data_IF_043303715100
#
_entry.id   IF_043303715100
#
_cell.length_a   1.000
_cell.length_b   1.000
_cell.length_c   1.000
_cell.angle_alpha   90.00
_cell.angle_beta   90.00
_cell.angle_gamma   90.00
#
_symmetry.space_group_name_H-M   'P 1'
#
loop_
_entity.id
_entity.type
_entity.pdbx_description
1 polymer ?
#
# COMPACT_ATOMS: atom_id res chain seq x y z
N UNK A 1 -5.30 10.81 -24.06
CA UNK A 1 -5.96 11.90 -23.40
C UNK A 1 -4.59 11.55 -22.28
N UNK A 2 -3.74 12.32 -21.87
CA UNK A 2 -2.67 12.14 -21.17
C UNK A 2 -2.82 11.52 -19.65
N UNK A 3 -2.15 10.51 -19.22
CA UNK A 3 -2.12 10.63 -18.01
C UNK A 3 -2.13 11.08 -16.99
N UNK A 4 -2.58 11.06 -15.93
CA UNK A 4 -1.97 11.79 -14.46
C UNK A 4 -2.82 11.18 -13.34
N UNK A 5 -1.85 10.18 -13.07
CA UNK A 5 -1.82 9.72 -11.65
C UNK A 5 -0.53 9.57 -11.80
N UNK A 6 0.17 10.46 -11.24
CA UNK A 6 1.59 10.99 -11.03
C UNK A 6 1.80 12.00 -9.23
N UNK A 7 1.73 11.46 -8.07
CA UNK A 7 2.24 11.63 -7.09
C UNK A 7 1.68 11.46 -6.17
N UNK A 8 1.89 11.15 -5.56
CA UNK A 8 2.36 11.40 -3.84
C UNK A 8 3.81 11.97 -3.39
N UNK A 9 4.20 12.71 -3.60
CA UNK A 9 5.15 13.53 -3.35
C UNK A 9 4.33 14.97 -2.60
N UNK A 10 3.98 14.48 -1.40
CA UNK A 10 3.53 15.72 -0.45
C UNK A 10 3.67 15.84 0.66
N UNK A 11 4.79 16.74 0.87
CA UNK A 11 4.34 17.14 2.56
C UNK A 11 2.47 17.55 2.91
N UNK A 12 1.93 15.98 3.57
CA UNK A 12 0.87 16.45 3.83
C UNK A 12 0.71 17.29 4.87
N UNK A 13 -0.33 18.46 4.49
CA UNK A 13 -0.19 19.66 5.55
C UNK A 13 -1.56 19.06 6.51
N UNK A 14 -2.66 17.91 6.21
CA UNK A 14 -2.95 17.43 7.53
C UNK A 14 -1.86 16.44 8.65
N UNK A 15 -2.03 16.97 9.58
CA UNK A 15 -1.48 15.91 10.58
C UNK A 15 -2.14 14.52 11.42
N UNK A 16 -2.84 14.42 10.87
CA UNK A 16 -3.81 13.08 10.91
C UNK A 16 -3.03 11.66 9.63
N UNK A 17 -2.87 12.54 8.87
CA UNK A 17 -2.10 11.65 7.40
C UNK A 17 -1.23 11.82 7.61
N UNK A 18 -0.33 12.72 8.02
CA UNK A 18 1.07 12.81 8.31
C UNK A 18 1.64 11.52 9.51
N UNK A 19 0.73 10.95 10.63
CA UNK A 19 1.12 10.52 11.90
C UNK A 19 0.65 8.96 11.50
N UNK A 20 0.30 8.39 9.73
CA UNK A 20 0.04 7.13 9.29
C UNK A 20 1.05 7.03 8.61
N UNK A 21 2.01 5.86 8.73
CA UNK A 21 2.94 5.31 7.97
C UNK A 21 2.67 4.37 6.57
N UNK A 22 3.33 5.00 5.95
CA UNK A 22 3.21 5.09 4.82
C UNK A 22 3.24 3.62 3.92
N UNK A 23 3.69 2.67 4.82
CA UNK A 23 4.40 1.07 4.25
C UNK A 23 4.21 0.32 5.88
N UNK A 24 3.25 -0.13 5.85
CA UNK A 24 3.54 -1.77 6.94
C UNK A 24 3.63 -3.04 6.27
N UNK A 25 4.70 -3.76 6.22
CA UNK A 25 4.81 -4.82 5.04
C UNK A 25 5.58 -5.54 6.27
N UNK A 26 5.27 -6.98 6.32
CA UNK A 26 5.76 -8.15 6.82
C UNK A 26 7.67 -8.26 6.64
N UNK A 27 8.51 -8.02 7.48
CA UNK A 27 9.76 -7.98 6.78
C UNK A 27 10.48 -8.72 6.39
N UNK A 28 9.94 -9.75 6.00
CA UNK A 28 9.90 -10.91 4.83
C UNK A 28 9.37 -12.21 4.23
N UNK A 29 9.27 -12.84 3.10
CA UNK A 29 8.54 -14.06 2.87
C UNK A 29 7.43 -13.38 1.26
N UNK A 30 6.55 -14.28 1.48
CA UNK A 30 5.95 -14.36 0.38
C UNK A 30 4.45 -13.74 1.26
N UNK A 31 3.66 -13.14 0.53
CA UNK A 31 2.16 -12.63 1.42
C UNK A 31 1.12 -11.62 0.83
N UNK A 32 0.22 -11.58 0.94
CA UNK A 32 -0.71 -10.81 0.51
C UNK A 32 -0.53 -9.09 0.55
N UNK A 33 -0.72 -8.32 0.11
CA UNK A 33 -0.97 -6.69 0.09
C UNK A 33 -2.19 -6.07 -0.19
N UNK A 34 -2.55 -5.17 0.29
CA UNK A 34 -3.44 -4.30 -0.24
C UNK A 34 -3.06 -2.93 -0.45
N UNK A 35 -3.50 -1.80 -1.59
CA UNK A 35 -3.23 -0.96 -1.55
C UNK A 35 -4.79 0.16 -1.01
N UNK A 36 -4.63 0.95 -0.16
CA UNK A 36 -5.43 1.43 0.56
C UNK A 36 -5.03 3.44 0.25
N UNK A 37 -6.48 3.63 -0.41
CA UNK A 37 -6.16 5.66 -0.15
C UNK A 37 -7.06 5.61 0.68
N UNK A 38 -6.36 6.52 1.53
CA UNK A 38 -6.85 7.53 3.25
C UNK A 38 -7.21 8.62 2.70
N UNK A 39 -7.93 9.10 3.51
CA UNK A 39 -8.55 10.38 3.22
C UNK A 39 -8.86 11.21 4.65
N UNK A 40 -8.99 12.54 4.70
CA UNK A 40 -9.92 12.99 6.21
C UNK A 40 -11.46 13.74 5.44
N UNK A 41 -12.12 12.87 6.36
CA UNK A 41 -13.94 13.24 5.53
C UNK A 41 -14.50 14.88 6.00
N UNK A 42 -13.25 15.43 6.94
CA UNK A 42 -13.77 16.86 6.83
C UNK A 42 -12.53 17.61 6.28
N UNK A 43 -11.78 17.32 5.25
CA UNK A 43 -10.64 17.83 4.00
C UNK A 43 -10.77 17.34 2.68
N UNK A 44 -11.44 18.53 2.28
CA UNK A 44 -11.66 17.95 0.43
C UNK A 44 -10.49 18.14 -0.01
N UNK A 45 -10.44 16.77 -1.20
CA UNK A 45 -9.42 16.43 -2.12
C UNK A 45 -8.03 16.14 -1.52
N UNK A 46 -8.07 16.22 0.19
CA UNK A 46 -6.84 15.61 1.12
C UNK A 46 -6.54 14.10 1.02
N UNK A 47 -5.83 13.57 0.57
CA UNK A 47 -5.60 12.13 0.83
C UNK A 47 -3.91 11.79 0.25
N UNK A 48 -3.74 10.54 1.16
CA UNK A 48 -2.68 9.72 0.58
C UNK A 48 -3.33 8.16 0.74
N UNK A 49 -1.76 7.58 -0.22
CA UNK A 49 -1.45 5.71 -0.71
C UNK A 49 -1.20 5.56 0.41
N UNK A 50 -1.73 4.47 1.12
CA UNK A 50 -0.35 3.66 1.71
C UNK A 50 -0.45 2.05 1.78
N UNK A 51 0.35 1.70 1.91
CA UNK A 51 0.57 0.09 1.56
C UNK A 51 0.48 -0.96 2.70
N UNK A 52 -0.35 -2.27 2.91
CA UNK A 52 -0.34 -3.11 4.04
C UNK A 52 -0.03 -4.24 3.37
N UNK A 53 0.35 -5.24 3.93
CA UNK A 53 0.68 -6.48 4.14
C UNK A 53 1.31 -7.40 4.86
N UNK A 54 0.85 -8.49 5.20
CA UNK A 54 1.18 -9.78 6.24
C UNK A 54 0.94 -11.34 5.81
N UNK A 55 2.05 -11.71 6.22
CA UNK A 55 1.56 -13.01 6.26
C UNK A 55 0.81 -13.98 6.82
N UNK A 56 0.29 -13.67 8.28
CA UNK A 56 -1.07 -13.85 9.14
C UNK A 56 -1.91 -13.48 8.80
N UNK A 57 -2.54 -12.82 7.25
CA UNK A 57 -3.97 -12.94 6.66
C UNK A 57 -4.14 -13.71 5.91
N UNK A 58 -5.17 -14.48 5.83
CA UNK A 58 -5.43 -15.43 5.24
C UNK A 58 -6.20 -14.94 4.00
N UNK A 59 -6.76 -13.99 3.89
CA UNK A 59 -7.06 -13.13 3.04
C UNK A 59 -6.52 -11.41 2.83
N UNK A 60 -7.03 -10.76 1.84
CA UNK A 60 -6.69 -9.32 1.70
C UNK A 60 -7.96 -8.74 2.26
N UNK A 61 -8.72 -8.86 2.95
CA UNK A 61 -10.27 -8.64 3.23
C UNK A 61 -9.66 -8.16 5.43
N UNK A 62 -9.03 -9.36 5.67
CA UNK A 62 -8.48 -9.87 7.38
C UNK A 62 -7.24 -8.29 7.02
N UNK A 63 -6.73 -7.89 6.03
CA UNK A 63 -6.10 -6.93 6.33
C UNK A 63 -6.85 -5.68 6.00
N UNK A 64 -7.94 -5.10 5.60
CA UNK A 64 -8.34 -4.16 5.44
C UNK A 64 -8.89 -4.09 7.05
N UNK A 65 -9.58 -4.73 7.04
CA UNK A 65 -10.32 -4.56 8.36
C UNK A 65 -9.68 -4.32 10.05
N UNK A 66 -8.33 -4.63 9.84
CA UNK A 66 -7.39 -4.14 10.80
C UNK A 66 -7.05 -2.45 10.40
N UNK A 67 -6.90 -2.60 9.36
CA UNK A 67 -6.74 -1.07 8.94
C UNK A 67 -7.61 0.09 8.89
N UNK A 68 -8.50 -0.21 8.32
CA UNK A 68 -9.72 0.68 8.46
C UNK A 68 -10.34 0.75 10.33
N UNK A 69 -10.11 -0.62 11.03
CA UNK A 69 -10.40 0.24 12.37
C UNK A 69 -9.40 1.43 12.93
N UNK A 70 -7.97 1.00 12.98
CA UNK A 70 -7.13 1.74 12.74
C UNK A 70 -6.69 3.22 12.75
N UNK A 71 -7.66 3.26 11.05
CA UNK A 71 -7.45 5.11 10.16
C UNK A 71 -8.66 5.45 11.09
N UNK A 72 -10.06 4.68 11.28
CA UNK A 72 -11.39 5.08 11.90
C UNK A 72 -11.04 5.56 13.20
N UNK A 73 -10.23 5.23 13.91
CA UNK A 73 -9.40 5.82 15.34
C UNK A 73 -9.10 6.97 15.25
N UNK A 74 -8.43 7.34 14.41
CA UNK A 74 -7.98 8.62 14.01
C UNK A 74 -8.84 9.26 13.15
N UNK A 75 -10.02 9.41 13.36
CA UNK A 75 -10.91 10.54 12.30
C UNK A 75 -10.37 10.34 11.19
N UNK A 76 -10.47 9.53 9.96
CA UNK A 76 -9.93 9.25 8.83
C UNK A 76 -10.92 8.05 8.37
N UNK A 77 -10.45 8.24 7.04
CA UNK A 77 -11.50 7.22 6.07
C UNK A 77 -10.67 6.95 5.49
N UNK A 78 -10.86 5.83 4.88
CA UNK A 78 -10.46 5.30 3.58
C UNK A 78 -10.58 4.04 2.72
N UNK A 79 -10.36 3.60 1.54
CA UNK A 79 -10.67 2.92 0.55
C UNK A 79 -9.51 1.87 -0.01
N UNK A 80 -10.49 0.82 -0.68
CA UNK A 80 -9.36 0.03 -1.21
C UNK A 80 -9.52 -0.01 -2.65
N UNK A 81 -8.10 0.66 -2.96
CA UNK A 81 -7.53 0.28 -4.32
C UNK A 81 -7.38 -0.68 -5.01
N UNK A 82 -7.30 -1.94 -4.25
CA UNK A 82 -7.34 -3.31 -4.88
C UNK A 82 -5.64 -3.95 -4.41
N UNK A 83 -5.15 -5.31 -4.29
CA UNK A 83 -4.36 -6.04 -3.97
C UNK A 83 -3.54 -6.27 -4.69
N UNK A 84 -2.81 -7.52 -3.95
CA UNK A 84 -1.84 -8.35 -5.11
C UNK A 84 -1.13 -9.15 -3.49
N UNK A 85 0.04 -9.64 -4.41
CA UNK A 85 1.60 -10.40 -3.21
C UNK A 85 2.32 -9.43 -3.27
N UNK A 86 3.11 -9.69 -2.48
CA UNK A 86 4.89 -9.01 -2.12
C UNK A 86 5.49 -10.28 -1.79
N UNK A 87 6.76 -10.65 -2.73
CA UNK A 87 8.01 -11.19 -2.35
C UNK A 87 8.75 -10.58 -1.55
N UNK A 88 9.18 -10.78 -0.50
CA UNK A 88 10.14 -9.71 0.64
C UNK A 88 11.34 -10.62 0.73
N UNK A 89 12.62 -10.47 -0.01
CA UNK A 89 13.78 -11.04 -0.03
C UNK A 89 15.17 -10.20 0.44
N UNK A 90 14.94 -9.71 2.41
CA UNK A 90 15.96 -9.01 2.87
C UNK A 90 17.35 -9.05 2.59
N UNK A 91 17.67 -10.45 2.01
CA UNK A 91 18.88 -10.77 2.48
C UNK A 91 19.28 -10.88 0.84
N UNK A 92 18.56 -10.45 -0.22
CA UNK A 92 18.93 -10.16 -1.64
C UNK A 92 18.58 -8.71 -1.83
N UNK A 93 18.20 -7.85 -0.20
CA UNK A 93 18.05 -6.44 -0.77
C UNK A 93 16.83 -6.04 -1.87
N UNK A 94 15.52 -7.04 -2.12
CA UNK A 94 14.79 -7.56 -3.39
C UNK A 94 13.21 -7.53 -2.75
N UNK A 95 12.17 -6.57 -3.46
CA UNK A 95 11.20 -6.87 -2.90
C UNK A 95 10.16 -7.20 -4.71
N UNK A 96 9.72 -8.33 -4.53
CA UNK A 96 8.35 -8.38 -6.17
C UNK A 96 7.03 -7.61 -5.44
N UNK A 97 6.68 -7.16 -6.12
CA UNK A 97 4.96 -6.84 -6.15
C UNK A 97 4.47 -7.31 -6.94
N UNK A 98 3.29 -8.55 -7.16
CA UNK A 98 2.45 -8.99 -8.22
C UNK A 98 0.89 -9.62 -7.88
N UNK A 99 0.71 -9.93 -9.02
CA UNK A 99 -0.92 -10.50 -8.65
C UNK A 99 -1.87 -10.10 -8.51
N UNK A 100 -3.22 -10.35 -7.92
CA UNK A 100 -4.38 -9.60 -7.63
C UNK A 100 -4.93 -10.03 -6.00
N UNK A 101 -6.21 -9.16 -5.67
CA UNK A 101 -7.02 -9.78 -4.95
C UNK A 101 -8.06 -9.97 -5.61
N UNK A 102 -8.15 -11.29 -4.92
CA UNK A 102 -9.75 -12.23 -5.61
C UNK A 102 -10.94 -11.08 -5.12
N UNK A 103 -11.22 -10.69 -4.24
CA UNK A 103 -12.01 -9.70 -3.82
C UNK A 103 -12.39 -8.44 -4.12
N UNK A 104 -10.80 -7.77 -4.07
CA UNK A 104 -10.56 -6.02 -4.76
C UNK A 104 -10.37 -5.58 -5.82
N UNK A 105 -10.04 -6.72 -6.81
CA UNK A 105 -9.09 -6.82 -8.13
C UNK A 105 -7.64 -6.59 -7.67
N UNK A 106 -6.67 -6.47 -9.30
CA UNK A 106 -5.53 -5.59 -9.08
C UNK A 106 -5.29 -4.61 -8.61
N UNK A 107 -4.40 -4.27 -7.47
CA UNK A 107 -4.33 -2.85 -7.31
C UNK A 107 -2.86 -2.04 -8.22
N UNK A 108 -3.34 -0.67 -8.57
CA UNK A 108 -1.90 -0.45 -9.33
C UNK A 108 -0.44 -0.19 -8.65
N UNK A 109 0.19 -1.78 -9.45
CA UNK A 109 1.14 -1.72 -8.64
C UNK A 109 2.53 -0.73 -8.84
N UNK A 110 2.57 0.39 -9.71
CA UNK A 110 3.41 1.10 -9.95
C UNK A 110 3.13 2.42 -8.60
N UNK A 111 2.01 2.56 -8.24
CA UNK A 111 1.77 2.97 -6.96
C UNK A 111 2.48 2.28 -5.52
N UNK A 112 2.21 1.04 -5.88
CA UNK A 112 2.85 0.50 -4.23
C UNK A 112 4.29 0.32 -4.74
N UNK A 113 4.83 0.00 -5.97
CA UNK A 113 6.26 0.06 -5.93
C UNK A 113 6.76 1.80 -5.91
N UNK A 114 6.57 2.66 -6.43
CA UNK A 114 7.41 3.94 -5.94
C UNK A 114 6.69 4.40 -4.79
N UNK A 115 6.13 3.57 -3.71
CA UNK A 115 5.61 3.77 -2.33
C UNK A 115 6.84 3.16 -1.53
N UNK A 116 6.63 2.14 -2.29
CA UNK A 116 8.18 0.78 -1.67
C UNK A 116 9.67 1.52 -1.95
N UNK A 117 9.48 2.23 -3.20
CA UNK A 117 11.27 2.44 -3.45
C UNK A 117 11.40 3.93 -2.28
N UNK A 118 10.85 4.58 -1.67
CA UNK A 118 10.89 5.08 -0.65
C UNK A 118 11.01 5.14 0.61
N UNK A 119 10.42 3.82 0.83
CA UNK A 119 10.47 3.18 2.01
C UNK A 119 12.00 2.51 2.00
N UNK A 120 12.08 1.91 1.36
CA UNK A 120 13.36 0.81 1.24
C UNK A 120 14.20 0.98 0.46
N UNK A 121 15.03 2.83 0.71
CA UNK A 121 16.38 3.01 -0.29
C UNK A 121 17.64 2.21 -0.55
N UNK A 122 17.41 1.25 0.79
CA UNK A 122 19.01 0.36 1.10
C UNK A 122 18.28 -0.81 -0.21
N UNK A 123 17.39 -0.73 -0.67
CA UNK A 123 17.11 -2.23 -1.53
C UNK A 123 17.07 -1.78 -2.77
N UNK A 124 18.03 -2.82 -3.60
CA UNK A 124 18.60 -3.24 -4.72
C UNK A 124 17.82 -3.02 -5.91
N UNK A 125 16.39 -3.84 -5.31
CA UNK A 125 15.59 -4.71 -6.46
C UNK A 125 14.37 -4.83 -6.19
N UNK A 126 13.45 -3.32 -5.91
CA UNK A 126 12.16 -3.50 -5.75
C UNK A 126 11.58 -3.26 -7.28
N UNK A 127 10.59 -4.32 -7.52
CA UNK A 127 10.26 -4.78 -9.29
C UNK A 127 8.50 -4.69 -8.93
N UNK A 128 7.64 -4.85 -9.82
CA UNK A 128 6.83 -5.57 -10.13
C UNK A 128 6.13 -5.93 -11.30
N UNK A 129 5.25 -6.70 -11.75
CA UNK A 129 4.39 -7.23 -12.83
C UNK A 129 2.58 -7.21 -12.76
N UNK A 130 2.18 -7.22 -13.32
CA UNK A 130 0.70 -7.52 -13.31
C UNK A 130 -0.02 -8.73 -13.40
N UNK A 131 1.35 -9.84 -13.70
CA UNK A 131 1.14 -10.92 -13.93
C UNK A 131 1.44 -11.66 -12.66
N UNK A 132 0.77 -13.14 -12.87
CA UNK A 132 1.18 -14.29 -11.61
C UNK A 132 -0.11 -14.03 -11.08
N UNK A 133 -0.01 -15.23 -9.56
CA UNK A 133 -1.26 -15.23 -8.63
C UNK A 133 -0.31 -15.62 -7.22
#
# INVERSE_FOLDING_TARGET
MAASHMASSTSHKNPKLIAIPDVEIDKHGKFKYILVKVHDPDVDREFKHIVRGTAKAAFHADIYDRVSELIEEKGLDCEILGGGRIDHEPSKKSIKIYGYSQQFGQADHTITHSILLRAFKEYDQITWSNEGY
#
